data_IF_181502386581
#
_entry.id   IF_181502386581
#
_cell.length_a   1.000
_cell.length_b   1.000
_cell.length_c   1.000
_cell.angle_alpha   90.00
_cell.angle_beta   90.00
_cell.angle_gamma   90.00
#
_symmetry.space_group_name_H-M   'P 1'
#
loop_
_entity.id
_entity.type
_entity.pdbx_description
1 polymer ?
#
# COMPACT_ATOMS: atom_id res chain seq x y z
N UNK A 1 23.63 7.75 -28.03
CA UNK A 1 23.71 7.04 -27.32
C UNK A 1 22.36 6.77 -26.37
N UNK A 2 21.53 5.90 -26.98
CA UNK A 2 20.48 5.60 -26.33
C UNK A 2 19.65 4.21 -26.00
N UNK A 3 20.03 4.51 -24.91
CA UNK A 3 20.22 2.60 -23.86
C UNK A 3 19.28 3.25 -22.71
N UNK A 4 17.96 2.76 -23.01
CA UNK A 4 16.71 3.07 -22.18
C UNK A 4 15.37 2.43 -22.65
N UNK A 5 15.54 1.43 -23.26
CA UNK A 5 13.97 1.16 -24.48
C UNK A 5 13.77 -0.41 -23.49
N UNK A 6 14.38 -1.39 -23.00
CA UNK A 6 14.13 -2.64 -22.54
C UNK A 6 13.50 -2.70 -21.60
N UNK A 7 12.88 -2.94 -21.05
CA UNK A 7 12.17 -3.38 -19.71
C UNK A 7 10.63 -3.63 -19.64
N UNK A 8 9.88 -3.61 -20.72
CA UNK A 8 8.14 -3.69 -20.75
C UNK A 8 7.92 -4.49 -21.78
N UNK A 9 7.54 -6.02 -21.79
CA UNK A 9 5.94 -6.25 -22.63
C UNK A 9 5.28 -6.85 -22.22
N UNK A 10 5.32 -6.74 -20.46
CA UNK A 10 4.58 -8.01 -20.03
C UNK A 10 3.34 -7.28 -19.33
N UNK A 11 3.34 -5.71 -18.96
CA UNK A 11 2.39 -4.95 -18.76
C UNK A 11 2.18 -3.50 -19.26
N UNK A 12 1.01 -3.44 -19.50
CA UNK A 12 0.74 -1.69 -20.35
C UNK A 12 0.78 -0.81 -19.47
N UNK A 13 2.05 -0.13 -18.46
CA UNK A 13 1.65 0.70 -17.69
C UNK A 13 2.89 1.88 -18.37
N UNK A 14 3.26 2.85 -17.95
CA UNK A 14 4.50 3.70 -18.79
C UNK A 14 5.61 3.89 -17.97
N UNK A 15 7.25 3.55 -18.37
CA UNK A 15 8.35 3.43 -18.08
C UNK A 15 8.36 4.61 -17.22
N UNK A 16 8.20 5.16 -17.25
CA UNK A 16 8.00 6.66 -15.94
C UNK A 16 7.27 6.29 -14.81
N UNK A 17 5.90 5.63 -15.14
CA UNK A 17 5.95 4.95 -13.61
C UNK A 17 6.06 4.06 -12.92
N UNK A 18 6.56 3.31 -13.78
CA UNK A 18 7.30 2.22 -12.84
C UNK A 18 8.36 2.45 -12.24
N UNK A 19 9.19 3.33 -12.93
CA UNK A 19 10.77 3.91 -12.15
C UNK A 19 10.13 4.88 -11.17
N UNK A 20 9.33 5.39 -11.27
CA UNK A 20 8.44 6.10 -9.94
C UNK A 20 7.71 5.27 -8.90
N UNK A 21 7.11 3.96 -9.13
CA UNK A 21 7.20 3.44 -7.97
C UNK A 21 8.32 2.57 -7.78
N UNK A 22 9.46 1.96 -8.06
CA UNK A 22 10.96 2.22 -7.47
C UNK A 22 11.34 3.16 -7.02
N UNK A 23 11.16 3.95 -7.20
CA UNK A 23 11.58 4.87 -6.76
C UNK A 23 10.96 5.22 -5.36
N UNK A 24 9.87 5.22 -5.02
CA UNK A 24 8.77 5.46 -3.99
C UNK A 24 8.90 4.04 -3.14
N UNK A 25 9.05 3.30 -3.44
CA UNK A 25 9.54 1.60 -2.51
C UNK A 25 11.25 2.21 -1.80
N UNK A 26 11.86 2.70 -2.45
CA UNK A 26 13.89 2.74 -2.23
C UNK A 26 13.95 3.78 -1.24
N UNK A 27 12.95 5.01 -1.21
CA UNK A 27 12.70 5.59 -0.57
C UNK A 27 11.35 6.26 0.45
N UNK A 28 11.17 5.71 1.25
CA UNK A 28 9.79 5.96 1.93
C UNK A 28 9.03 7.72 2.43
N UNK A 29 10.22 8.30 2.04
CA UNK A 29 9.89 9.83 2.17
C UNK A 29 9.26 10.73 1.56
N UNK A 30 9.43 9.53 -0.12
CA UNK A 30 8.83 10.15 -1.27
C UNK A 30 7.21 9.44 -1.62
N UNK A 31 6.36 8.66 -0.10
CA UNK A 31 5.70 8.72 -0.02
C UNK A 31 4.63 9.71 -0.07
N UNK A 32 3.90 9.79 -0.27
CA UNK A 32 2.55 10.72 0.39
C UNK A 32 2.31 10.38 1.80
N UNK A 33 1.71 11.14 2.61
CA UNK A 33 0.79 11.33 3.93
C UNK A 33 0.37 10.16 4.04
N UNK A 34 -0.74 10.13 2.66
CA UNK A 34 -1.64 9.27 2.67
C UNK A 34 -0.82 7.64 3.06
N UNK A 35 -0.43 7.28 1.98
CA UNK A 35 0.35 6.34 1.83
C UNK A 35 1.01 5.66 3.00
N UNK A 36 1.89 6.75 3.52
CA UNK A 36 2.40 5.96 5.05
C UNK A 36 1.44 5.86 5.88
N UNK A 37 0.56 6.47 6.27
CA UNK A 37 -0.65 6.48 6.90
C UNK A 37 -1.28 4.49 6.69
N UNK A 38 -1.32 4.70 5.56
CA UNK A 38 -2.12 3.07 5.15
C UNK A 38 -0.96 2.16 5.47
N UNK A 39 0.63 2.22 4.96
CA UNK A 39 1.22 1.47 5.39
C UNK A 39 1.76 1.17 7.08
N UNK A 40 1.51 2.34 8.07
CA UNK A 40 1.25 2.09 9.60
C UNK A 40 -0.24 1.58 9.68
N UNK A 41 -1.35 1.67 9.24
CA UNK A 41 -2.14 0.73 9.55
C UNK A 41 -2.21 -0.95 9.26
N UNK A 42 -1.70 -1.03 8.09
CA UNK A 42 -1.41 -2.53 6.94
C UNK A 42 -1.19 -3.32 8.12
N UNK A 43 -0.35 -3.24 9.57
CA UNK A 43 -0.32 -4.25 10.53
C UNK A 43 -1.36 -4.62 11.49
N UNK A 44 -1.80 -3.28 11.42
CA UNK A 44 -3.32 -3.41 12.38
C UNK A 44 -4.83 -4.11 11.73
N UNK A 45 -4.75 -3.93 10.29
CA UNK A 45 -5.69 -4.12 9.75
C UNK A 45 -5.34 -5.67 9.60
N UNK A 46 -3.83 -6.39 9.52
CA UNK A 46 -3.54 -8.07 9.38
C UNK A 46 -3.96 -8.84 10.71
N UNK A 47 -3.38 -7.86 11.83
CA UNK A 47 -3.64 -8.27 13.05
C UNK A 47 -5.49 -8.63 13.56
N UNK A 48 -6.17 -7.57 12.86
CA UNK A 48 -7.64 -7.62 13.17
C UNK A 48 -8.46 -8.48 12.50
N UNK A 49 -7.27 -8.95 11.12
CA UNK A 49 -8.10 -10.13 10.04
C UNK A 49 -8.04 -11.65 11.03
N UNK A 50 -6.63 -11.55 11.07
CA UNK A 50 -6.13 -12.85 11.84
C UNK A 50 -6.96 -13.41 13.28
N UNK A 51 -6.98 -12.23 14.07
CA UNK A 51 -7.64 -12.60 15.30
C UNK A 51 -8.93 -13.25 15.20
N UNK A 52 -9.62 -12.27 13.99
CA UNK A 52 -10.82 -12.64 13.69
C UNK A 52 -11.55 -14.23 12.99
N UNK A 53 -10.30 -14.83 12.93
CA UNK A 53 -10.18 -16.16 12.14
C UNK A 53 -10.31 -15.59 10.37
N UNK A 54 -10.17 -14.50 9.68
CA UNK A 54 -10.12 -13.99 8.64
C UNK A 54 -11.84 -14.52 7.89
N UNK A 55 -12.91 -14.16 9.16
CA UNK A 55 -14.24 -13.87 8.56
C UNK A 55 -14.58 -12.56 8.53
N UNK A 56 -13.52 -11.61 9.20
CA UNK A 56 -13.85 -10.38 9.03
C UNK A 56 -13.70 -9.61 7.50
N UNK A 57 -14.73 -9.26 6.55
CA UNK A 57 -14.10 -8.12 5.36
C UNK A 57 -14.28 -7.18 5.99
N UNK A 58 -13.70 -6.43 4.98
CA UNK A 58 -13.24 -4.70 4.91
C UNK A 58 -14.10 -4.05 5.93
N UNK A 59 -15.30 -4.01 5.81
CA UNK A 59 -16.21 -3.13 6.70
C UNK A 59 -16.46 -3.68 7.74
N UNK A 60 -16.07 -4.86 8.64
CA UNK A 60 -15.65 -5.17 9.67
C UNK A 60 -14.91 -4.43 10.38
N UNK A 61 -13.38 -4.98 9.75
CA UNK A 61 -12.08 -4.26 10.23
C UNK A 61 -11.88 -2.98 10.32
N UNK A 62 -12.67 -2.49 9.13
CA UNK A 62 -12.89 -0.59 9.36
C UNK A 62 -13.47 -0.35 10.92
N UNK A 63 -14.54 -0.86 11.47
CA UNK A 63 -15.01 -0.51 12.09
C UNK A 63 -14.26 -1.38 13.29
N UNK A 64 -13.89 -2.23 13.25
CA UNK A 64 -13.06 -2.60 14.89
C UNK A 64 -12.05 -1.54 14.80
N UNK A 65 -10.89 -1.46 14.00
CA UNK A 65 -9.89 -0.55 13.72
C UNK A 65 -10.38 1.19 14.50
N UNK A 66 -11.52 1.63 14.14
CA UNK A 66 -11.88 2.68 14.13
C UNK A 66 -12.47 2.93 15.96
N UNK A 67 -13.27 1.24 16.41
CA UNK A 67 -13.35 1.65 18.30
C UNK A 67 -11.99 1.15 18.95
N UNK A 68 -11.11 0.83 18.57
CA UNK A 68 -9.42 0.76 18.69
C UNK A 68 -8.94 2.16 18.63
N UNK A 69 -9.66 3.68 18.27
CA UNK A 69 -9.22 4.73 18.23
C UNK A 69 -8.37 4.72 16.67
N UNK A 70 -7.85 4.28 16.01
CA UNK A 70 -7.49 4.33 14.40
C UNK A 70 -8.21 5.37 13.83
N UNK A 71 -7.92 6.42 13.01
CA UNK A 71 -8.40 6.69 12.24
C UNK A 71 -8.49 6.19 10.55
N UNK A 72 -9.37 5.25 10.28
CA UNK A 72 -8.99 5.01 8.95
C UNK A 72 -10.57 5.60 8.50
N UNK A 73 -9.95 6.62 7.23
CA UNK A 73 -10.84 7.46 6.90
C UNK A 73 -9.93 7.44 5.11
#
# INVERSE_FOLDING_TARGET
MKVQWQVRAVLPIAPSTYYEHLAKRADPSRLSERARRDEALRPEILRVFEENWRVYGVRKISRQLRREGFDVA
#
